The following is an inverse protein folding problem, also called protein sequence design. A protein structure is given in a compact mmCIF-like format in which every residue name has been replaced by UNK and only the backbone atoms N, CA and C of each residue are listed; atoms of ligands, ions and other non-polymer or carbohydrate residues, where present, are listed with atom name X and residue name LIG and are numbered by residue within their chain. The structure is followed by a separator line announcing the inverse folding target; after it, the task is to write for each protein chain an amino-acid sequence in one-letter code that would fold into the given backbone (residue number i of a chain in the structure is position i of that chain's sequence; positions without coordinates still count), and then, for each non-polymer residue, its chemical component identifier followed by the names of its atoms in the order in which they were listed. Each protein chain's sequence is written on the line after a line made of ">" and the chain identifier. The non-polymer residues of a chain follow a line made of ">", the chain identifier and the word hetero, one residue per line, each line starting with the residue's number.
data_IF_465850894052
#
_entry.id   IF_465850894052
#
_cell.length_a   1.000
_cell.length_b   1.000
_cell.length_c   1.000
_cell.angle_alpha   90.00
_cell.angle_beta   90.00
_cell.angle_gamma   90.00
#
_symmetry.space_group_name_H-M   'P 1'
#
loop_
_entity.id
_entity.type
_entity.pdbx_description
1 polymer ?
#
# COMPACT_ATOMS: atom_id res chain seq x y z
N UNK A 1 -3.00 -22.61 -4.48
CA UNK A 1 -2.03 -21.64 -3.45
C UNK A 1 -2.98 -21.39 -2.34
N UNK A 2 -2.53 -21.44 -1.31
CA UNK A 2 -3.32 -20.76 -0.72
C UNK A 2 -2.68 -19.72 0.37
N UNK A 3 -3.09 -19.12 0.98
CA UNK A 3 -2.16 -17.84 1.89
C UNK A 3 -3.42 -16.80 2.92
N UNK A 4 -2.43 -17.72 3.54
CA UNK A 4 -2.99 -17.35 5.14
C UNK A 4 -2.67 -15.60 5.70
N UNK A 5 -1.63 -15.14 4.97
CA UNK A 5 -1.32 -13.84 5.09
C UNK A 5 -2.66 -13.11 4.32
N UNK A 6 -3.52 -13.26 3.34
CA UNK A 6 -4.00 -12.80 3.12
C UNK A 6 -5.70 -13.04 3.25
N UNK A 7 -5.90 -14.28 4.32
CA UNK A 7 -7.09 -14.86 4.67
C UNK A 7 -7.15 -13.89 6.27
N UNK A 8 -6.08 -14.20 6.77
CA UNK A 8 -6.08 -13.11 7.90
C UNK A 8 -6.52 -11.49 7.62
N UNK A 9 -5.61 -10.91 6.72
CA UNK A 9 -5.87 -9.15 5.82
C UNK A 9 -6.96 -9.29 6.05
N UNK A 10 -7.76 -10.04 5.44
CA UNK A 10 -9.32 -9.51 5.16
C UNK A 10 -10.32 -10.75 5.43
N UNK A 11 -10.00 -11.35 6.45
CA UNK A 11 -10.93 -11.80 7.57
C UNK A 11 -11.43 -12.71 6.53
N UNK A 12 -11.30 -13.42 5.78
CA UNK A 12 -11.43 -14.86 4.65
C UNK A 12 -11.03 -15.99 5.98
N UNK A 13 -11.07 -17.16 4.78
CA UNK A 13 -10.61 -18.60 5.63
C UNK A 13 -10.59 -19.74 4.11
N UNK A 14 -9.55 -20.56 4.52
CA UNK A 14 -9.62 -21.16 3.51
C UNK A 14 -9.73 -20.66 2.07
N UNK A 15 -9.21 -19.23 1.90
CA UNK A 15 -9.17 -18.98 -0.05
C UNK A 15 -8.35 -19.51 -0.67
N UNK A 16 -8.55 -20.32 -2.07
CA UNK A 16 -8.00 -20.61 -3.24
C UNK A 16 -7.24 -19.41 -4.01
N UNK A 17 -6.07 -20.04 -4.61
CA UNK A 17 -5.75 -18.73 -5.80
C UNK A 17 -5.06 -20.03 -7.11
N UNK A 18 -5.25 -19.16 -7.97
CA UNK A 18 -4.72 -20.04 -9.24
C UNK A 18 -3.78 -18.89 -9.43
N UNK A 19 -2.08 -18.83 -9.46
CA UNK A 19 -1.28 -17.91 -9.73
C UNK A 19 -0.08 -18.34 -10.22
N UNK A 20 1.25 -16.86 -10.69
CA UNK A 20 2.26 -17.41 -10.87
C UNK A 20 3.39 -16.75 -9.95
N UNK A 21 4.51 -17.36 -10.33
CA UNK A 21 5.50 -16.62 -9.28
C UNK A 21 5.51 -15.41 -9.81
N UNK A 22 5.83 -14.03 -9.03
CA UNK A 22 6.28 -12.74 -9.87
C UNK A 22 8.07 -12.99 -10.15
N UNK A 23 8.83 -13.91 -9.66
CA UNK A 23 10.30 -13.74 -10.00
C UNK A 23 10.02 -14.47 -11.25
N UNK A 24 9.34 -15.64 -11.48
CA UNK A 24 9.11 -15.87 -12.95
C UNK A 24 8.83 -15.75 -13.88
N UNK A 25 7.92 -14.51 -13.50
CA UNK A 25 6.98 -13.73 -14.38
C UNK A 25 8.27 -12.52 -14.88
N UNK A 26 9.01 -11.87 -14.01
CA UNK A 26 9.79 -10.64 -14.31
C UNK A 26 11.29 -11.23 -15.14
N UNK A 27 11.50 -12.67 -15.05
CA UNK A 27 12.51 -13.03 -15.97
C UNK A 27 11.98 -13.47 -17.19
N UNK A 28 11.02 -13.19 -17.48
CA UNK A 28 10.26 -12.59 -19.15
C UNK A 28 11.12 -11.85 -19.70
N UNK A 29 11.11 -10.07 -18.88
CA UNK A 29 11.72 -9.29 -19.33
C UNK A 29 12.82 -9.12 -19.35
N UNK A 30 13.30 -7.79 -20.08
CA UNK A 30 14.50 -7.53 -20.11
C UNK A 30 14.30 -5.50 -19.02
N UNK A 31 14.82 -6.12 -17.90
CA UNK A 31 15.13 -4.58 -16.81
C UNK A 31 15.78 -3.46 -17.50
N UNK A 32 15.65 -2.85 -17.49
CA UNK A 32 16.65 -1.53 -17.67
C UNK A 32 17.48 -1.58 -16.50
N UNK A 33 18.34 -0.78 -16.62
CA UNK A 33 19.44 -0.43 -15.69
C UNK A 33 19.19 0.17 -14.53
N UNK A 34 18.79 -0.71 -13.40
CA UNK A 34 18.67 0.13 -11.92
C UNK A 34 17.11 0.17 -11.87
N UNK A 35 16.24 -0.51 -12.30
CA UNK A 35 14.88 -0.74 -12.13
C UNK A 35 15.38 -1.98 -10.51
N UNK A 36 14.49 -2.00 -10.09
CA UNK A 36 14.33 -2.76 -8.86
C UNK A 36 13.25 -2.72 -8.06
N UNK A 37 12.19 -2.54 -8.41
CA UNK A 37 10.73 -2.46 -7.86
C UNK A 37 9.67 -2.68 -9.52
N UNK A 38 8.60 -2.85 -9.13
CA UNK A 38 7.36 -3.13 -9.94
C UNK A 38 6.44 -1.80 -9.22
N UNK A 39 5.89 -1.16 -9.46
CA UNK A 39 4.69 -0.03 -9.76
C UNK A 39 3.24 -0.92 -10.77
N UNK A 40 2.61 -1.06 -9.58
CA UNK A 40 1.04 -1.66 -9.93
C UNK A 40 0.29 -0.80 -10.21
N UNK A 41 0.02 -0.22 -11.27
CA UNK A 41 -1.22 0.56 -11.27
C UNK A 41 -2.55 -0.51 -11.34
N UNK A 42 -4.04 0.03 -10.77
CA UNK A 42 -5.05 -0.54 -10.35
C UNK A 42 -6.24 0.16 -11.01
N UNK A 43 -7.38 -0.57 -11.61
CA UNK A 43 -8.41 0.20 -12.07
C UNK A 43 -8.93 0.91 -11.18
N UNK A 44 -9.25 0.67 -10.33
CA UNK A 44 -9.68 1.70 -9.26
C UNK A 44 -8.82 2.86 -8.32
N UNK A 45 -7.66 3.11 -9.59
CA UNK A 45 -6.61 3.75 -9.20
C UNK A 45 -5.78 3.93 -7.81
N UNK A 46 -6.25 2.85 -7.12
CA UNK A 46 -4.96 1.88 -6.34
C UNK A 46 -3.68 1.96 -7.35
N UNK A 47 -2.45 2.15 -6.38
CA UNK A 47 -1.24 2.13 -6.72
C UNK A 47 -0.06 1.31 -5.78
N UNK A 48 -0.15 0.21 -6.10
CA UNK A 48 0.79 -0.62 -5.28
C UNK A 48 2.68 -0.23 -6.06
N UNK A 49 3.35 -0.83 -5.08
CA UNK A 49 5.05 -0.59 -5.53
C UNK A 49 5.69 -1.79 -4.81
N UNK A 50 6.24 -3.03 -5.52
CA UNK A 50 7.13 -3.92 -4.59
C UNK A 50 8.12 -4.22 -5.08
N UNK A 51 9.22 -4.08 -4.01
CA UNK A 51 10.47 -3.96 -4.47
C UNK A 51 11.16 -5.45 -5.48
N UNK A 52 11.94 -5.97 -6.08
CA UNK A 52 12.35 -7.29 -6.88
C UNK A 52 12.90 -8.04 -5.09
N UNK A 53 13.50 -7.08 -4.53
CA UNK A 53 13.85 -7.77 -3.10
C UNK A 53 12.86 -8.24 -2.44
N UNK A 54 11.62 -7.57 -2.09
CA UNK A 54 10.23 -8.59 -1.35
C UNK A 54 9.90 -9.63 -2.05
N UNK A 55 9.42 -9.56 -3.68
CA UNK A 55 8.94 -10.61 -4.51
C UNK A 55 10.08 -11.61 -4.03
N UNK A 56 11.51 -11.92 -4.06
CA UNK A 56 12.31 -12.79 -4.12
C UNK A 56 12.32 -13.03 -2.47
N UNK A 57 12.49 -12.10 -1.28
CA UNK A 57 12.27 -12.73 -0.39
C UNK A 57 10.83 -13.22 0.34
N UNK A 58 10.19 -12.95 -0.04
CA UNK A 58 8.77 -13.42 0.10
C UNK A 58 7.91 -14.15 -0.98
N UNK A 59 8.66 -14.85 -2.38
CA UNK A 59 8.42 -15.40 -3.02
C UNK A 59 6.74 -15.16 -3.61
N UNK A 60 7.31 -13.75 -3.69
CA UNK A 60 5.48 -13.40 -4.17
C UNK A 60 5.23 -13.62 -5.09
N UNK A 61 3.87 -13.83 -5.38
CA UNK A 61 2.85 -14.36 -6.62
C UNK A 61 2.05 -13.64 -7.43
N UNK A 62 1.49 -13.32 -8.36
CA UNK A 62 0.65 -12.80 -9.19
C UNK A 62 -0.63 -13.59 -9.07
N UNK A 63 -1.52 -13.83 -8.14
CA UNK A 63 -2.97 -14.19 -8.83
C UNK A 63 -3.59 -13.41 -9.78
N UNK A 64 -4.09 -14.95 -10.86
CA UNK A 64 -4.97 -14.65 -11.94
C UNK A 64 -6.45 -15.36 -11.59
N UNK A 65 -6.53 -15.70 -10.71
CA UNK A 65 -8.15 -16.30 -10.22
C UNK A 65 -8.07 -16.24 -8.56
N UNK A 66 -9.59 -15.71 -7.89
CA UNK A 66 -9.45 -15.91 -6.30
C UNK A 66 -10.84 -16.92 -6.72
N UNK A 67 -10.63 -18.10 -5.37
CA UNK A 67 -11.70 -18.72 -4.79
C UNK A 67 -11.88 -18.68 -3.54
N UNK A 68 -13.05 -17.99 -3.36
CA UNK A 68 -13.09 -17.43 -1.62
C UNK A 68 -14.40 -18.95 -1.52
N UNK A 69 -14.31 -18.80 0.01
CA UNK A 69 -15.63 -20.10 0.63
C UNK A 69 -16.61 -19.89 0.02
N UNK A 70 -17.66 -20.89 -0.41
CA UNK A 70 -18.94 -20.60 -0.77
C UNK A 70 -19.77 -19.67 0.80
N UNK A 71 -20.65 -18.51 -0.17
CA UNK A 71 -20.93 -18.04 1.33
C UNK A 71 -20.19 -16.57 1.85
N UNK A 72 -18.98 -16.61 1.49
CA UNK A 72 -18.17 -15.73 1.75
C UNK A 72 -18.58 -14.28 0.63
N UNK A 73 -19.39 -13.10 0.77
CA UNK A 73 -19.39 -11.93 -0.16
C UNK A 73 -17.34 -11.26 -0.26
N UNK A 74 -17.63 -10.91 -1.43
CA UNK A 74 -16.37 -10.89 -2.22
C UNK A 74 -16.43 -9.40 -2.45
N UNK A 75 -15.52 -8.51 -2.10
CA UNK A 75 -16.05 -7.01 -2.37
C UNK A 75 -15.35 -6.63 -4.55
N UNK A 76 -15.88 -5.96 -4.92
CA UNK A 76 -15.77 -5.42 -6.49
C UNK A 76 -14.26 -4.94 -6.27
N UNK A 77 -13.33 -4.56 -5.72
CA UNK A 77 -12.35 -4.03 -5.68
C UNK A 77 -11.68 -5.89 -5.78
N UNK A 78 -11.85 -6.69 -5.11
CA UNK A 78 -10.97 -7.68 -4.66
C UNK A 78 -10.92 -8.77 -5.91
N UNK A 79 -10.15 -8.25 -6.86
CA UNK A 79 -10.12 -8.71 -8.26
C UNK A 79 -8.82 -9.05 -9.00
N UNK A 80 -8.59 -10.22 -9.51
CA UNK A 80 -7.54 -10.53 -9.89
C UNK A 80 -7.22 -9.16 -11.33
N UNK A 81 -5.74 -8.94 -11.29
CA UNK A 81 -4.62 -9.73 -11.11
C UNK A 81 -4.55 -9.11 -9.60
N UNK A 82 -4.19 -9.80 -8.56
CA UNK A 82 -3.79 -9.54 -7.26
C UNK A 82 -2.10 -10.24 -6.80
N UNK A 83 -1.59 -9.67 -5.55
CA UNK A 83 -0.04 -9.94 -5.18
C UNK A 83 -1.03 -10.85 -4.08
N UNK A 84 0.17 -11.42 -3.89
CA UNK A 84 -0.48 -12.99 -3.07
C UNK A 84 1.02 -13.30 -2.33
N UNK A 85 0.91 -13.06 -0.66
CA UNK A 85 2.19 -14.08 0.15
C UNK A 85 1.44 -15.47 -0.09
N UNK A 86 2.54 -15.94 -0.29
CA UNK A 86 2.33 -17.73 -0.44
C UNK A 86 2.48 -18.32 1.19
N UNK A 87 1.82 -19.33 1.76
CA UNK A 87 1.88 -19.71 2.82
C UNK A 87 3.52 -20.15 3.28
N UNK A 88 3.84 -20.04 4.59
CA UNK A 88 5.36 -20.24 4.96
C UNK A 88 5.98 -19.12 4.52
N UNK A 89 5.47 -18.13 4.83
CA UNK A 89 6.41 -16.46 4.22
C UNK A 89 5.38 -15.72 4.87
N UNK A 90 5.88 -15.10 6.03
CA UNK A 90 5.53 -13.86 6.75
C UNK A 90 5.92 -12.77 7.16
N UNK A 91 5.76 -11.67 5.89
CA UNK A 91 6.10 -10.44 6.27
C UNK A 91 5.46 -9.77 7.32
N UNK A 92 5.76 -8.57 7.45
CA UNK A 92 4.95 -7.67 8.37
C UNK A 92 3.62 -7.23 7.57
N UNK A 93 2.87 -7.16 8.26
CA UNK A 93 1.51 -6.78 7.62
C UNK A 93 1.19 -5.43 7.19
N UNK A 94 1.45 -4.79 5.59
CA UNK A 94 1.41 -3.90 4.77
C UNK A 94 0.55 -3.76 3.52
N UNK A 95 0.01 -2.94 3.63
CA UNK A 95 -1.10 -2.97 2.57
C UNK A 95 -0.41 -3.31 1.36
N UNK A 96 0.54 -2.70 0.57
CA UNK A 96 1.59 -3.32 -0.56
C UNK A 96 1.21 -4.28 -0.78
N UNK A 97 1.41 -5.32 -0.03
CA UNK A 97 1.28 -6.88 -0.40
C UNK A 97 -0.11 -7.40 -0.79
N UNK A 98 -1.22 -6.67 -0.27
CA UNK A 98 -2.68 -6.82 -0.39
C UNK A 98 -2.86 -5.99 -2.07
N UNK A 99 -2.21 -5.83 -2.83
CA UNK A 99 -2.83 -4.79 -4.17
C UNK A 99 -3.11 -6.20 -4.86
N UNK A 100 -4.27 -5.51 -5.29
CA UNK A 100 -5.41 -6.21 -6.24
C UNK A 100 -6.41 -5.29 -7.31
N UNK A 101 -6.97 -5.85 -8.50
CA UNK A 101 -7.14 -4.80 -9.60
C UNK A 101 -6.41 -4.62 -10.32
N UNK A 102 -5.69 -4.82 -10.63
CA UNK A 102 -3.71 -4.77 -10.89
C UNK A 102 -4.35 -4.74 -12.53
N UNK A 103 -4.45 -3.48 -13.26
CA UNK A 103 -4.13 -3.34 -14.49
C UNK A 103 -3.04 -3.49 -15.25
N UNK A 104 -2.00 -3.04 -14.69
CA UNK A 104 -0.30 -3.03 -15.40
C UNK A 104 0.58 -2.83 -14.15
N UNK A 105 2.08 -3.25 -14.70
CA UNK A 105 3.06 -3.58 -13.91
C UNK A 105 3.66 -2.67 -14.93
N UNK A 106 4.62 -1.75 -14.04
CA UNK A 106 5.75 -0.66 -14.49
C UNK A 106 7.48 -1.63 -13.95
N UNK A 107 8.05 -1.75 -14.64
CA UNK A 107 9.40 -1.27 -13.95
C UNK A 107 9.63 0.16 -13.32
N UNK A 108 10.57 0.06 -12.13
CA UNK A 108 10.80 1.40 -11.65
C UNK A 108 12.05 1.26 -11.09
N UNK A 109 13.12 2.40 -10.98
CA UNK A 109 13.54 2.20 -10.04
C UNK A 109 13.27 2.93 -8.52
N UNK A 110 13.21 2.29 -7.64
CA UNK A 110 12.11 2.75 -6.32
C UNK A 110 12.84 3.79 -5.43
N UNK A 111 14.48 3.95 -5.67
CA UNK A 111 14.67 5.31 -5.58
C UNK A 111 14.50 6.80 -5.86
N UNK A 112 14.34 6.55 -7.50
CA UNK A 112 13.96 7.23 -8.16
C UNK A 112 12.26 7.61 -7.99
N UNK A 113 11.43 7.22 -7.87
CA UNK A 113 10.22 7.02 -6.86
C UNK A 113 9.73 7.90 -5.99
N UNK A 114 10.73 7.68 -4.99
CA UNK A 114 10.79 7.73 -3.74
C UNK A 114 11.35 9.42 -3.47
N UNK A 115 12.10 9.32 -4.40
CA UNK A 115 13.14 11.16 -3.92
C UNK A 115 12.30 11.86 -3.63
N UNK A 116 11.55 12.43 -4.57
CA UNK A 116 10.46 13.67 -4.08
C UNK A 116 10.03 13.51 -2.52
N UNK A 117 9.50 12.07 -1.90
CA UNK A 117 9.14 12.41 -0.82
C UNK A 117 10.18 12.01 0.40
N UNK A 118 11.30 11.52 0.12
CA UNK A 118 12.68 11.14 1.25
C UNK A 118 13.09 12.34 1.14
N UNK A 119 13.68 13.45 0.26
CA UNK A 119 13.77 14.68 0.68
C UNK A 119 13.26 15.44 1.46
N UNK A 120 11.77 15.54 1.17
CA UNK A 120 11.17 16.23 2.80
C UNK A 120 10.96 15.67 4.00
N UNK A 121 11.20 14.32 3.81
CA UNK A 121 11.49 13.73 5.40
C UNK A 121 12.47 13.79 5.81
N UNK A 122 13.44 14.00 5.32
CA UNK A 122 14.84 14.18 5.20
C UNK A 122 15.11 15.41 6.77
N UNK A 123 14.46 16.56 7.09
CA UNK A 123 14.04 17.48 7.78
C UNK A 123 13.92 16.63 9.30
N UNK A 124 13.52 15.81 9.58
CA UNK A 124 13.37 15.55 11.17
C UNK A 124 13.35 13.74 11.29
N UNK A 125 13.70 12.98 12.52
CA UNK A 125 13.85 11.70 12.32
C UNK A 125 12.37 10.94 12.66
N UNK A 126 11.25 11.78 13.18
CA UNK A 126 9.93 11.92 13.12
C UNK A 126 9.11 11.95 11.56
N UNK A 127 9.83 13.03 10.62
CA UNK A 127 9.23 12.76 9.42
C UNK A 127 9.59 11.46 8.84
N UNK A 128 11.18 11.22 8.65
CA UNK A 128 11.33 10.05 8.15
C UNK A 128 10.78 8.82 8.82
N UNK A 129 10.18 8.46 10.49
CA UNK A 129 9.67 7.39 10.47
C UNK A 129 8.51 7.25 10.12
N UNK A 130 7.84 8.64 9.74
CA UNK A 130 6.21 8.81 9.66
C UNK A 130 6.27 8.82 8.09
N UNK A 131 7.23 9.14 7.14
CA UNK A 131 7.36 8.37 5.63
C UNK A 131 7.37 7.11 5.55
N UNK A 132 7.84 6.70 6.51
CA UNK A 132 8.41 4.85 6.27
C UNK A 132 6.78 4.44 6.32
N UNK A 133 6.08 4.67 7.71
CA UNK A 133 4.26 4.54 7.44
C UNK A 133 3.73 4.54 6.37
N UNK A 134 3.92 6.03 5.96
CA UNK A 134 3.32 6.33 4.98
C UNK A 134 2.96 5.79 3.80
N UNK A 135 4.26 5.24 3.52
CA UNK A 135 5.24 4.78 2.38
C UNK A 135 4.55 3.29 1.77
N UNK A 136 4.58 2.94 3.62
CA UNK A 136 3.87 1.24 3.39
C UNK A 136 2.70 1.17 3.43
N UNK A 137 1.93 1.87 4.00
CA UNK A 137 0.05 1.46 4.16
C UNK A 137 -0.97 2.89 3.80
N UNK A 138 -0.05 4.37 3.68
CA UNK A 138 -1.47 5.26 3.10
C UNK A 138 -1.11 5.95 1.58
N UNK A 139 0.02 5.60 0.94
CA UNK A 139 0.56 5.93 -0.35
C UNK A 139 -0.19 5.30 -1.29
N UNK A 140 -0.37 3.82 -0.97
CA UNK A 140 -1.66 3.26 -2.31
C UNK A 140 -2.55 4.09 -2.93
N UNK A 141 -3.07 4.36 -1.83
CA UNK A 141 -4.84 5.52 -1.94
C UNK A 141 -4.47 6.58 -1.71
N UNK A 142 -3.27 7.37 -0.89
CA UNK A 142 -3.27 8.66 -0.78
C UNK A 142 -2.30 9.64 -1.35
N UNK A 143 -2.16 10.04 -2.97
CA UNK A 143 -0.83 10.11 -3.43
C UNK A 143 -0.37 11.62 -2.72
N UNK A 144 0.61 11.77 -2.83
CA UNK A 144 2.11 13.10 -2.04
C UNK A 144 2.89 13.37 -3.56
N UNK A 145 2.62 14.42 -3.63
CA UNK A 145 4.06 15.18 -5.24
C UNK A 145 4.13 13.78 -5.98
N UNK A 146 2.73 13.66 -6.84
CA UNK A 146 2.64 13.06 -7.96
C UNK A 146 3.27 11.69 -7.62
N UNK A 147 3.22 11.13 -6.40
CA UNK A 147 3.28 9.67 -6.53
C UNK A 147 2.24 8.85 -5.50
N UNK A 148 2.01 8.00 -5.56
CA UNK A 148 1.11 7.09 -5.22
C UNK A 148 -0.53 7.21 -5.81
N UNK A 149 -1.30 6.07 -5.38
CA UNK A 149 -3.15 6.08 -5.87
C UNK A 149 -3.50 7.54 -5.76
N UNK A 150 -4.62 7.67 -6.41
CA UNK A 150 -5.89 8.28 -5.90
C UNK A 150 -6.96 7.94 -5.26
N UNK A 151 -7.09 6.59 -5.21
CA UNK A 151 -8.42 5.71 -4.81
C UNK A 151 -8.85 6.81 -3.35
N UNK A 152 -7.90 6.97 -2.43
CA UNK A 152 -8.50 7.33 -1.30
C UNK A 152 -8.65 9.12 -1.36
N UNK A 153 -8.72 10.24 -0.70
CA UNK A 153 -9.35 11.41 -0.50
C UNK A 153 -8.16 12.50 -0.40
N UNK A 154 -7.65 13.76 -1.15
CA UNK A 154 -6.92 14.68 -1.41
C UNK A 154 -6.07 14.89 -0.08
N UNK A 155 -5.64 14.39 0.48
CA UNK A 155 -5.16 14.83 2.55
C UNK A 155 -4.96 16.39 2.48
N UNK A 156 -4.53 17.28 1.88
CA UNK A 156 -4.14 18.50 1.79
C UNK A 156 -5.20 19.42 2.13
N UNK A 157 -6.43 18.88 0.85
CA UNK A 157 -7.43 19.59 0.54
C UNK A 157 -8.75 19.23 1.78
N UNK A 158 -8.81 18.05 2.48
CA UNK A 158 -9.39 17.46 3.42
C UNK A 158 -9.03 18.09 4.78
N UNK A 159 -7.51 18.51 4.90
CA UNK A 159 -6.94 18.71 6.76
C UNK A 159 -5.71 19.93 6.15
N UNK A 160 -6.22 20.62 7.49
CA UNK A 160 -4.89 21.83 7.57
C UNK A 160 -3.90 21.48 8.31
N UNK A 161 -3.31 20.58 8.14
CA UNK A 161 -2.26 20.22 8.86
C UNK A 161 -1.21 20.97 9.82
N UNK A 162 -1.05 22.54 9.46
CA UNK A 162 -0.54 23.52 10.25
C UNK A 162 -0.96 23.99 11.04
N UNK A 163 -2.43 23.53 11.71
CA UNK A 163 -3.33 23.65 12.80
C UNK A 163 -3.43 22.26 13.26
N UNK A 164 -3.25 22.29 14.85
CA UNK A 164 -4.35 21.51 15.44
C UNK A 164 -5.27 20.83 15.46
N UNK A 165 -5.88 21.70 15.11
CA UNK A 165 -7.75 21.11 14.91
C UNK A 165 -7.78 20.00 13.50
N UNK A 166 -6.70 20.68 12.98
CA UNK A 166 -7.19 20.12 11.45
C UNK A 166 -6.06 18.15 11.54
N UNK A 167 -4.66 18.82 12.61
CA UNK A 167 -4.50 17.14 12.96
C UNK A 167 -5.16 16.16 13.52
N UNK A 168 -5.77 17.00 14.81
CA UNK A 168 -6.78 15.83 15.34
C UNK A 168 -8.14 15.07 14.52
N UNK A 169 -8.81 16.40 13.72
CA UNK A 169 -9.55 15.93 12.70
C UNK A 169 -9.14 14.61 12.06
N UNK A 170 -7.95 14.78 11.31
CA UNK A 170 -7.56 13.73 10.42
C UNK A 170 -7.06 12.18 11.33
N UNK A 171 -6.78 12.80 12.35
CA UNK A 171 -6.61 11.92 13.32
C UNK A 171 -7.94 10.03 13.74
N UNK A 172 -8.77 11.71 13.73
CA UNK A 172 -10.11 10.74 14.32
C UNK A 172 -10.92 10.51 12.91
N UNK A 173 -10.79 10.99 12.08
CA UNK A 173 -11.47 10.82 10.56
C UNK A 173 -10.55 9.24 9.89
N UNK A 174 -9.23 9.03 10.32
CA UNK A 174 -8.44 8.24 10.13
C UNK A 174 -9.71 6.46 10.65
N UNK A 175 -9.26 6.76 11.73
CA UNK A 175 -10.54 5.80 12.69
C UNK A 175 -11.66 5.41 12.16
N UNK A 176 -12.44 6.71 12.07
CA UNK A 176 -14.04 6.25 11.30
C UNK A 176 -14.05 5.96 9.53
N UNK A 177 -13.35 6.26 9.12
CA UNK A 177 -13.04 5.58 7.57
C UNK A 177 -12.09 4.51 7.42
N UNK A 178 -11.38 4.19 8.35
CA UNK A 178 -10.73 2.70 8.18
C UNK A 178 -10.88 1.64 9.19
N UNK A 179 -12.19 1.72 9.66
CA UNK A 179 -12.72 0.88 10.65
C UNK A 179 -13.07 -0.52 10.29
N UNK A 180 -12.88 -1.16 11.03
CA UNK A 180 -12.93 -2.80 11.03
C UNK A 180 -14.20 -3.17 10.17
N UNK A 181 -14.96 -2.44 10.21
CA UNK A 181 -16.30 -2.69 9.36
C UNK A 181 -16.53 -2.62 8.01
N UNK A 182 -15.85 -1.82 7.62
CA UNK A 182 -15.79 -0.99 6.34
C UNK A 182 -14.85 -2.00 5.20
N UNK A 183 -15.64 -3.17 4.41
CA UNK A 183 -15.04 -3.88 3.36
C UNK A 183 -14.67 -3.36 2.26
N UNK A 184 -14.89 -2.55 2.32
CA UNK A 184 -14.44 -2.00 1.09
C UNK A 184 -13.09 -0.78 1.30
N UNK A 185 -12.89 -0.71 2.61
CA UNK A 185 -11.54 -0.06 3.08
C UNK A 185 -11.04 -0.57 4.27
N UNK A 186 -10.49 -1.48 3.74
CA UNK A 186 -9.66 -2.61 4.69
C UNK A 186 -9.36 -2.01 6.15
N UNK A 187 -9.19 -3.07 7.00
CA UNK A 187 -8.90 -2.94 8.45
C UNK A 187 -7.33 -2.21 8.60
N UNK A 188 -6.87 -1.01 8.24
CA UNK A 188 -5.66 -0.15 8.14
C UNK A 188 -5.26 0.11 9.39
N UNK A 189 -6.36 -0.21 10.06
CA UNK A 189 -5.57 0.15 11.81
C UNK A 189 -4.95 -1.36 12.26
N UNK A 190 -4.98 -2.15 11.65
CA UNK A 190 -4.47 -3.33 11.79
C UNK A 190 -2.62 -3.69 11.38
N UNK A 191 -2.12 -2.51 10.40
CA UNK A 191 -0.88 -2.39 9.71
C UNK A 191 -0.60 -1.00 10.70
N UNK A 192 -1.47 0.00 10.94
CA UNK A 192 -0.73 1.01 11.77
C UNK A 192 -1.41 1.51 12.99
N UNK A 193 -0.28 1.70 13.92
CA UNK A 193 -0.90 2.36 15.14
C UNK A 193 -0.92 3.65 15.27
N UNK A 194 -1.43 3.92 16.43
CA UNK A 194 -1.83 5.36 17.36
C UNK A 194 -0.48 6.34 17.45
N UNK A 195 0.69 5.65 17.91
CA UNK A 195 1.79 6.40 17.23
C UNK A 195 2.73 6.48 16.39
N UNK A 196 2.27 5.23 15.56
CA UNK A 196 3.01 5.38 13.51
C UNK A 196 2.25 6.48 13.24
N UNK A 197 0.29 6.86 13.59
CA UNK A 197 -0.14 7.82 12.92
C UNK A 197 -0.14 9.35 13.13
N UNK A 198 0.64 8.80 14.21
CA UNK A 198 1.41 10.55 15.26
C UNK A 198 2.65 10.76 14.10
N UNK A 199 3.60 9.87 13.62
CA UNK A 199 4.57 10.04 13.20
C UNK A 199 4.07 10.50 11.26
N UNK A 200 3.02 10.11 10.62
CA UNK A 200 2.94 10.23 9.60
C UNK A 200 2.48 11.47 9.82
N UNK A 201 1.75 12.19 10.67
CA UNK A 201 1.53 13.91 10.96
C UNK A 201 2.25 14.48 10.70
N UNK A 202 4.04 13.88 11.40
CA UNK A 202 5.11 14.73 11.26
C UNK A 202 5.48 15.12 9.74
N UNK A 203 5.69 14.07 9.38
CA UNK A 203 5.78 13.72 8.05
C UNK A 203 4.76 14.31 6.84
N UNK A 204 3.51 14.34 6.82
CA UNK A 204 2.76 15.02 6.44
C UNK A 204 3.06 16.89 6.70
N UNK A 205 3.16 17.32 7.32
CA UNK A 205 3.57 18.75 7.97
C UNK A 205 5.12 19.02 7.35
N UNK A 206 6.16 18.35 7.19
CA UNK A 206 6.98 18.68 6.37
C UNK A 206 7.01 18.30 5.07
N UNK A 207 6.04 17.90 4.59
CA UNK A 207 5.58 17.61 3.01
C UNK A 207 4.79 19.09 3.06
N UNK A 208 4.05 19.80 3.58
CA UNK A 208 3.33 21.18 3.42
C UNK A 208 4.68 21.91 3.75
N UNK A 209 5.35 21.81 4.55
CA UNK A 209 6.15 23.17 4.65
C UNK A 209 7.10 23.07 3.22
N UNK A 210 7.30 21.95 2.88
CA UNK A 210 8.14 21.82 1.28
C UNK A 210 7.34 22.20 -0.01
N UNK A 211 6.16 22.79 0.14
CA UNK A 211 5.34 23.58 -1.04
C UNK A 211 4.46 22.71 -1.44
N UNK A 212 3.79 21.96 -1.06
CA UNK A 212 2.28 20.87 -1.52
C UNK A 212 1.22 21.65 -0.95
N UNK A 213 0.71 22.29 -2.09
CA UNK A 213 -0.87 22.83 -2.02
C UNK A 213 -1.71 21.97 -2.16
#
# INVERSE_FOLDING_TARGET
>A
MSSSYFDRALKYSGTEFEAVSLLKLIDQFQLKNGEDAILLNCFDDYQGLISLSDILRYDLHLATKIKVKLGSSRPDWLNPLLVIVPDGKNPLFEERFLTANIRELQFVRLNDYYMPLKKVAAISDEARQGFEVYKNNCLFCHSLKGRGGNKGVRLFYEYSFSKLEGQEKFLNDFKIFHDKGNVDKQDVEQFVTGDQLKTVVHFLLAVRKGGER
#
